data_IF_194698978430
#
_entry.id   IF_194698978430
#
_cell.length_a   1.000
_cell.length_b   1.000
_cell.length_c   1.000
_cell.angle_alpha   90.00
_cell.angle_beta   90.00
_cell.angle_gamma   90.00
#
_symmetry.space_group_name_H-M   'P 1'
#
loop_
_entity.id
_entity.type
_entity.pdbx_description
1 polymer ?
#
# COMPACT_ATOMS: atom_id res chain seq x y z
N UNK A 1 21.14 20.58 27.75
CA UNK A 1 20.93 20.09 29.49
C UNK A 1 20.38 20.96 29.89
N UNK A 2 19.39 21.24 30.42
CA UNK A 2 18.91 21.79 32.17
C UNK A 2 18.81 20.66 32.86
N UNK A 3 18.97 20.61 33.47
CA UNK A 3 18.97 19.87 35.01
C UNK A 3 17.42 19.96 35.22
N UNK A 4 15.98 19.88 34.68
CA UNK A 4 15.23 19.65 35.45
C UNK A 4 15.10 19.06 36.99
N UNK A 5 14.51 19.90 37.53
CA UNK A 5 13.99 19.66 39.11
C UNK A 5 12.74 18.65 39.38
N UNK A 6 12.95 17.86 40.21
CA UNK A 6 12.19 17.03 40.47
C UNK A 6 10.69 17.39 40.81
N UNK A 7 10.84 18.65 41.18
CA UNK A 7 9.49 19.47 40.95
C UNK A 7 8.56 19.23 39.48
N UNK A 8 9.18 19.94 38.67
CA UNK A 8 9.46 20.27 37.04
C UNK A 8 8.64 18.88 36.57
N UNK A 9 9.46 18.03 36.57
CA UNK A 9 8.45 16.43 36.34
C UNK A 9 7.89 16.28 37.17
N UNK A 10 7.20 16.46 38.21
CA UNK A 10 6.19 16.07 38.80
C UNK A 10 4.91 17.34 38.07
N UNK A 11 5.17 18.73 37.90
CA UNK A 11 4.92 19.53 37.60
C UNK A 11 3.92 18.74 35.93
N UNK A 12 4.97 18.01 35.28
CA UNK A 12 4.90 17.78 34.20
C UNK A 12 3.75 16.82 33.99
N UNK A 13 4.14 15.57 34.51
CA UNK A 13 3.57 14.63 34.80
C UNK A 13 1.52 14.84 35.28
N UNK A 14 1.41 15.94 36.01
CA UNK A 14 0.61 16.04 36.58
C UNK A 14 -0.31 16.71 35.47
N UNK A 15 0.53 18.30 34.88
CA UNK A 15 -0.18 18.66 33.42
C UNK A 15 -0.50 17.21 32.52
N UNK A 16 0.29 16.46 32.25
CA UNK A 16 -0.33 15.56 31.35
C UNK A 16 -1.27 14.17 31.84
N UNK A 17 -1.64 14.21 32.55
CA UNK A 17 -2.32 13.52 33.43
C UNK A 17 -1.84 12.08 34.06
N UNK A 18 -0.40 11.54 33.92
CA UNK A 18 0.23 10.95 33.63
C UNK A 18 0.10 10.17 35.46
N UNK A 19 -0.19 11.17 36.45
CA UNK A 19 -0.38 10.79 37.77
C UNK A 19 -1.97 10.04 37.81
N UNK A 20 -2.73 10.10 36.97
CA UNK A 20 -3.88 8.93 36.92
C UNK A 20 -3.82 7.67 36.46
N UNK A 21 -5.19 6.71 37.14
CA UNK A 21 -5.22 5.46 36.65
C UNK A 21 -4.89 5.32 35.43
N UNK A 22 -4.38 4.15 35.18
CA UNK A 22 -4.28 3.81 33.21
C UNK A 22 -5.42 3.85 32.73
N UNK A 23 -6.87 3.58 33.14
CA UNK A 23 -8.16 3.31 32.64
C UNK A 23 -8.62 4.68 32.32
N UNK A 24 -8.48 6.22 33.28
CA UNK A 24 -8.77 7.72 32.45
C UNK A 24 -7.80 8.00 31.55
N UNK A 25 -6.67 7.59 31.49
CA UNK A 25 -5.60 8.10 30.93
C UNK A 25 -5.98 7.70 29.53
N UNK A 26 -6.22 5.76 29.62
CA UNK A 26 -6.55 5.63 28.02
C UNK A 26 -7.79 6.17 27.46
N UNK A 27 -9.05 5.95 28.13
CA UNK A 27 -10.51 7.30 28.29
C UNK A 27 -10.06 8.65 27.27
N UNK A 28 -9.21 9.59 28.66
CA UNK A 28 -8.53 11.06 27.43
C UNK A 28 -7.65 11.13 26.11
N UNK A 29 -6.98 9.59 26.12
CA UNK A 29 -6.29 9.52 24.89
C UNK A 29 -7.49 9.01 23.47
N UNK A 30 -8.57 8.09 24.30
CA UNK A 30 -9.40 8.17 23.04
C UNK A 30 -10.02 8.81 22.86
N UNK A 31 -10.67 10.00 23.78
CA UNK A 31 -11.93 11.03 23.39
C UNK A 31 -10.71 12.14 22.62
N UNK A 32 -9.59 12.39 23.10
CA UNK A 32 -8.43 13.36 22.07
C UNK A 32 -8.23 12.90 20.80
N UNK A 33 -8.12 11.46 20.58
CA UNK A 33 -8.13 10.69 19.49
C UNK A 33 -9.51 10.67 18.47
N UNK A 34 -10.10 10.91 18.70
CA UNK A 34 -11.62 10.93 18.56
C UNK A 34 -11.96 12.39 18.08
N UNK A 35 -11.76 13.54 18.30
CA UNK A 35 -11.18 15.07 18.02
C UNK A 35 -9.92 15.45 17.29
N UNK A 36 -9.10 14.03 16.83
CA UNK A 36 -8.44 14.56 16.27
C UNK A 36 -6.74 14.79 16.67
N UNK A 37 -6.65 14.49 18.15
CA UNK A 37 -5.56 15.50 19.20
C UNK A 37 -4.94 13.84 19.69
N UNK A 38 -4.05 13.74 19.16
CA UNK A 38 -3.43 13.10 19.70
C UNK A 38 -1.96 13.37 20.60
N UNK A 39 -1.96 14.79 21.61
CA UNK A 39 -1.00 14.87 22.15
C UNK A 39 -0.16 15.82 20.82
N UNK A 40 1.36 15.76 21.82
CA UNK A 40 2.60 16.46 21.33
C UNK A 40 3.48 15.76 21.12
N UNK A 41 4.41 15.46 20.23
CA UNK A 41 5.57 14.95 19.79
C UNK A 41 6.10 15.16 21.02
N UNK A 42 7.02 14.34 21.90
CA UNK A 42 8.33 14.25 22.70
C UNK A 42 9.37 14.85 22.40
N UNK A 43 9.60 14.49 20.67
CA UNK A 43 10.83 14.52 20.38
C UNK A 43 10.87 16.23 19.94
N UNK A 44 10.38 16.55 18.65
CA UNK A 44 9.90 17.72 17.98
C UNK A 44 8.59 18.86 18.59
N UNK A 45 7.91 18.38 19.60
CA UNK A 45 7.32 19.46 20.43
C UNK A 45 6.39 20.42 19.66
N UNK A 46 6.10 19.45 18.72
CA UNK A 46 4.65 20.10 17.82
C UNK A 46 3.27 18.72 18.13
N UNK A 47 1.72 19.45 17.24
CA UNK A 47 0.84 18.57 17.58
C UNK A 47 1.22 17.18 16.70
N UNK A 48 1.06 15.71 17.45
CA UNK A 48 1.40 14.98 16.36
C UNK A 48 0.16 14.32 14.92
N UNK A 49 -0.91 15.59 14.82
CA UNK A 49 -1.86 15.68 14.29
C UNK A 49 -1.22 16.18 12.82
N UNK A 50 -0.49 17.51 13.23
CA UNK A 50 0.20 18.28 11.97
C UNK A 50 1.44 17.47 11.46
N UNK A 51 2.46 16.81 11.98
CA UNK A 51 3.16 15.81 11.45
C UNK A 51 2.55 14.38 11.12
N UNK A 52 1.71 14.14 11.40
CA UNK A 52 1.36 13.24 10.82
C UNK A 52 0.54 13.68 9.27
N UNK A 53 -0.53 14.85 9.19
CA UNK A 53 -0.64 15.55 8.02
C UNK A 53 0.59 15.89 7.19
N UNK A 54 1.80 16.22 7.62
CA UNK A 54 2.47 16.62 6.45
C UNK A 54 3.69 15.56 5.86
N UNK A 55 3.04 14.07 6.78
CA UNK A 55 3.99 12.45 6.45
C UNK A 55 3.04 12.27 4.88
N UNK A 56 1.94 12.15 5.68
CA UNK A 56 1.01 11.09 5.02
C UNK A 56 0.80 11.19 3.62
N UNK A 57 0.51 12.44 3.08
CA UNK A 57 0.97 12.99 1.57
C UNK A 57 1.78 11.73 0.88
N UNK A 58 3.37 11.48 1.52
CA UNK A 58 4.20 11.00 0.74
C UNK A 58 3.88 9.23 1.01
N UNK A 59 3.61 9.41 1.76
CA UNK A 59 2.88 7.31 2.03
C UNK A 59 1.95 7.07 1.29
N UNK A 60 0.94 8.14 1.14
CA UNK A 60 -0.07 7.58 0.17
C UNK A 60 0.37 7.69 -1.32
N UNK A 61 1.08 8.63 -1.66
CA UNK A 61 1.67 8.95 -3.04
C UNK A 61 2.32 7.64 -3.73
N UNK A 62 3.16 7.27 -2.24
CA UNK A 62 3.69 5.69 -2.34
C UNK A 62 2.97 4.80 -3.19
N UNK A 63 2.14 4.29 -2.11
CA UNK A 63 0.78 3.30 -1.80
C UNK A 63 0.45 3.58 -3.29
N UNK A 64 -0.24 4.44 -3.72
CA UNK A 64 -0.86 4.91 -4.66
C UNK A 64 -0.42 4.29 -5.86
N UNK A 65 0.93 4.78 -6.10
CA UNK A 65 1.64 4.41 -7.60
C UNK A 65 1.97 3.20 -7.63
N UNK A 66 2.36 2.36 -5.76
CA UNK A 66 3.02 1.08 -6.29
C UNK A 66 1.64 0.17 -6.15
N UNK A 67 0.62 0.16 -5.79
CA UNK A 67 -0.86 -0.49 -6.06
C UNK A 67 -1.39 -0.41 -7.80
N UNK A 68 -1.45 0.73 -8.14
CA UNK A 68 -1.59 1.32 -9.69
C UNK A 68 -0.04 0.00 -10.52
N UNK A 69 0.70 0.36 -10.42
CA UNK A 69 1.86 -1.05 -10.90
C UNK A 69 1.87 -2.24 -11.13
N UNK A 70 1.58 -2.40 -9.54
CA UNK A 70 1.00 -4.03 -9.41
C UNK A 70 -0.12 -4.08 -9.73
N UNK A 71 -1.52 -3.76 -10.00
CA UNK A 71 -2.13 -4.20 -10.62
C UNK A 71 -2.12 -4.12 -12.52
N UNK A 72 -1.66 -3.28 -12.46
CA UNK A 72 -1.60 -2.46 -14.00
C UNK A 72 -0.59 -4.32 -14.77
N UNK A 73 0.79 -4.17 -14.29
CA UNK A 73 1.56 -5.27 -15.02
C UNK A 73 0.90 -6.38 -14.12
N UNK A 74 0.09 -6.56 -13.00
CA UNK A 74 -0.21 -8.01 -12.89
C UNK A 74 -1.28 -8.57 -13.42
N UNK A 75 -2.34 -7.74 -13.65
CA UNK A 75 -3.50 -8.27 -15.01
C UNK A 75 -2.27 -8.80 -16.24
N UNK A 76 -1.66 -7.56 -16.47
CA UNK A 76 -1.24 -7.35 -18.20
C UNK A 76 -0.31 -8.78 -18.27
N UNK A 77 0.75 -9.27 -17.08
CA UNK A 77 1.58 -10.21 -17.35
C UNK A 77 0.82 -11.59 -16.60
N UNK A 78 0.00 -11.43 -15.92
CA UNK A 78 -1.50 -12.63 -15.79
C UNK A 78 -1.49 -13.10 -16.86
N UNK A 79 -2.41 -12.17 -17.74
CA UNK A 79 -3.50 -12.65 -19.38
C UNK A 79 -2.44 -12.92 -19.92
N UNK A 80 -1.32 -12.56 -20.49
CA UNK A 80 0.27 -12.49 -21.34
C UNK A 80 0.83 -13.89 -20.97
N UNK A 81 0.67 -14.67 -19.39
CA UNK A 81 1.30 -15.97 -19.34
C UNK A 81 0.39 -17.23 -19.34
N UNK A 82 -1.03 -16.11 -18.92
CA UNK A 82 -2.00 -17.59 -19.35
C UNK A 82 -2.36 -17.87 -20.85
N UNK A 83 -2.52 -16.89 -21.40
CA UNK A 83 -2.50 -17.26 -22.70
C UNK A 83 -1.29 -18.06 -23.62
N UNK A 84 -0.58 -17.62 -23.11
CA UNK A 84 1.16 -17.92 -24.22
C UNK A 84 2.03 -19.18 -22.80
N UNK A 85 0.53 -19.91 -22.38
CA UNK A 85 1.33 -20.81 -21.14
C UNK A 85 2.56 -21.62 -21.34
N UNK A 86 2.58 -22.05 -22.57
CA UNK A 86 3.40 -22.87 -23.35
C UNK A 86 4.98 -22.29 -23.80
N UNK A 87 4.78 -21.00 -23.97
CA UNK A 87 6.17 -20.09 -24.57
C UNK A 87 7.05 -19.92 -23.55
N UNK A 88 8.09 -19.64 -23.89
CA UNK A 88 9.67 -19.48 -23.40
C UNK A 88 9.06 -18.19 -22.61
N UNK A 89 8.77 -16.82 -22.79
CA UNK A 89 8.94 -15.79 -22.24
C UNK A 89 7.97 -15.71 -21.19
N UNK A 90 6.38 -16.74 -20.96
CA UNK A 90 5.64 -16.53 -19.99
C UNK A 90 6.21 -17.53 -18.92
N UNK A 91 7.35 -18.70 -18.88
CA UNK A 91 7.68 -19.57 -18.10
C UNK A 91 8.80 -18.95 -17.45
N UNK A 92 9.61 -17.66 -18.39
CA UNK A 92 10.80 -16.87 -18.17
C UNK A 92 10.01 -16.09 -17.08
N UNK A 93 8.94 -15.16 -16.72
CA UNK A 93 8.08 -14.38 -16.59
C UNK A 93 7.66 -14.72 -14.87
N UNK A 94 6.97 -16.42 -15.38
CA UNK A 94 6.95 -17.14 -14.15
C UNK A 94 8.06 -17.60 -13.21
N UNK A 95 9.25 -18.18 -13.58
CA UNK A 95 10.90 -17.61 -13.23
C UNK A 95 10.81 -16.98 -12.62
N UNK A 96 11.10 -15.76 -13.27
CA UNK A 96 11.41 -14.36 -12.46
C UNK A 96 10.77 -13.87 -11.31
N UNK A 97 9.14 -14.11 -11.27
CA UNK A 97 8.28 -13.82 -10.33
C UNK A 97 8.14 -14.67 -9.46
N UNK A 98 9.14 -16.02 -9.19
CA UNK A 98 9.41 -16.71 -7.66
C UNK A 98 10.34 -16.10 -7.02
N UNK A 99 11.48 -15.47 -7.76
CA UNK A 99 12.73 -14.91 -7.09
C UNK A 99 12.03 -13.99 -6.45
N UNK A 100 11.24 -12.86 -7.49
CA UNK A 100 10.82 -11.49 -6.57
C UNK A 100 10.02 -12.14 -5.42
N UNK A 101 9.21 -13.07 -5.38
CA UNK A 101 8.35 -13.02 -3.90
C UNK A 101 9.56 -14.35 -3.16
N UNK A 102 10.46 -15.08 -3.08
CA UNK A 102 11.50 -15.16 -2.25
C UNK A 102 12.28 -14.47 -1.83
N UNK A 103 12.63 -13.44 -2.77
CA UNK A 103 13.68 -12.23 -1.72
C UNK A 103 12.93 -11.65 -1.11
N UNK A 104 13.07 -11.11 0.28
CA UNK A 104 12.52 -10.01 0.95
C UNK A 104 12.38 -8.91 0.37
N UNK A 105 11.58 -7.92 0.42
CA UNK A 105 10.99 -6.38 0.12
C UNK A 105 12.37 -5.56 0.12
N UNK A 106 12.90 -5.44 1.21
CA UNK A 106 14.46 -4.26 1.60
C UNK A 106 15.12 -4.97 0.62
N UNK A 107 15.80 -6.23 0.44
CA UNK A 107 16.52 -6.52 -0.18
C UNK A 107 16.35 -6.04 -2.13
N UNK A 108 15.23 -6.41 -2.18
CA UNK A 108 15.09 -5.72 -3.45
C UNK A 108 15.16 -4.45 -4.14
N UNK A 109 15.01 -3.55 -2.77
CA UNK A 109 15.11 -2.24 -2.73
C UNK A 109 16.35 -1.74 -2.70
N UNK A 110 17.72 -2.44 -2.28
CA UNK A 110 18.64 -2.36 -1.70
C UNK A 110 19.55 -2.78 -3.19
N UNK A 111 19.05 -3.59 -4.36
CA UNK A 111 19.50 -4.21 -5.17
C UNK A 111 19.33 -3.20 -6.57
N UNK A 112 17.82 -2.67 -6.30
CA UNK A 112 17.86 -1.43 -6.88
C UNK A 112 18.30 -0.74 -7.05
N UNK A 113 18.39 0.24 -5.70
CA UNK A 113 19.15 1.14 -5.43
C UNK A 113 20.77 1.21 -6.04
N UNK A 114 21.73 -0.31 -5.68
CA UNK A 114 22.95 -0.57 -5.93
C UNK A 114 22.87 -0.38 -7.44
N UNK A 115 22.27 -1.13 -8.12
CA UNK A 115 21.90 -0.72 -9.45
C UNK A 115 21.64 0.32 -10.94
N UNK A 116 20.95 0.72 -10.23
CA UNK A 116 20.09 2.07 -10.84
C UNK A 116 20.79 3.36 -10.40
N UNK A 117 21.12 3.38 -9.03
CA UNK A 117 21.33 4.63 -8.15
C UNK A 117 23.24 4.96 -8.73
N UNK A 118 23.42 3.60 -8.10
CA UNK A 118 25.25 3.83 -7.82
C UNK A 118 25.89 3.16 -9.09
N UNK A 119 25.59 2.42 -9.73
CA UNK A 119 26.18 1.82 -11.10
C UNK A 119 25.27 2.67 -12.10
N UNK A 120 24.43 2.86 -12.31
CA UNK A 120 24.25 3.16 -13.96
C UNK A 120 23.88 4.91 -13.64
N UNK A 121 23.47 5.32 -12.22
CA UNK A 121 23.51 6.69 -12.13
C UNK A 121 22.13 7.55 -12.83
N UNK A 122 21.31 6.60 -13.01
CA UNK A 122 19.78 6.83 -13.40
C UNK A 122 18.75 7.99 -12.95
N UNK A 123 18.71 6.93 -11.22
CA UNK A 123 17.64 7.78 -10.26
C UNK A 123 18.27 7.74 -9.26
N UNK A 124 17.65 8.83 -8.38
CA UNK A 124 17.64 8.83 -6.95
C UNK A 124 18.43 7.87 -5.83
N UNK A 125 18.96 7.63 -4.88
CA UNK A 125 19.25 6.79 -4.11
C UNK A 125 18.04 6.92 -3.27
N UNK A 126 17.67 7.98 -2.04
CA UNK A 126 17.17 8.29 -1.27
C UNK A 126 16.06 9.62 -1.58
N UNK A 127 15.07 10.06 -0.72
CA UNK A 127 14.47 10.98 -0.43
C UNK A 127 13.08 11.31 -1.52
N UNK A 128 12.42 12.12 -1.43
CA UNK A 128 11.22 12.26 -2.16
C UNK A 128 11.33 13.25 -3.48
N UNK A 129 12.77 13.52 -3.35
CA UNK A 129 12.73 14.91 -4.50
C UNK A 129 12.34 16.39 -3.91
N UNK A 130 12.00 16.98 -4.71
CA UNK A 130 11.29 18.30 -4.61
C UNK A 130 10.03 18.27 -4.66
N UNK A 131 9.26 18.98 -3.92
CA UNK A 131 7.77 18.88 -3.99
C UNK A 131 7.21 20.45 -4.04
N UNK A 132 6.08 19.70 -4.41
CA UNK A 132 4.80 21.53 -4.78
C UNK A 132 4.14 21.31 -3.26
N UNK A 133 3.46 22.51 -2.84
CA UNK A 133 2.56 22.40 -2.00
C UNK A 133 1.58 22.82 -2.74
N UNK A 134 0.20 22.25 -2.58
CA UNK A 134 -1.14 22.55 -3.30
C UNK A 134 -2.50 22.29 -2.05
N UNK A 135 -2.13 23.67 -1.52
CA UNK A 135 -3.18 23.89 -0.19
C UNK A 135 -2.44 23.16 1.50
N UNK A 136 -3.12 21.54 1.53
CA UNK A 136 -2.57 20.76 2.69
C UNK A 136 -1.99 19.81 2.30
N UNK A 137 -1.50 19.63 0.84
CA UNK A 137 -0.93 18.40 0.25
C UNK A 137 0.34 18.75 -0.37
N UNK A 138 1.02 17.47 0.04
CA UNK A 138 2.98 17.92 -0.45
C UNK A 138 2.86 16.93 -1.45
N UNK A 139 3.11 17.29 -2.38
CA UNK A 139 2.90 16.44 -3.87
C UNK A 139 4.90 16.53 -4.96
N UNK A 140 5.16 15.06 -4.93
CA UNK A 140 6.10 14.65 -5.74
C UNK A 140 5.47 15.25 -7.29
N UNK A 141 4.80 14.84 -7.89
CA UNK A 141 4.06 14.14 -9.02
C UNK A 141 4.51 15.73 -9.93
N UNK A 142 4.54 17.14 -9.87
CA UNK A 142 5.06 17.99 -10.73
C UNK A 142 6.28 18.39 -10.32
N UNK A 143 6.82 17.69 -10.30
CA UNK A 143 8.10 18.01 -10.19
C UNK A 143 9.05 16.78 -11.24
N UNK A 144 10.36 17.10 -11.96
CA UNK A 144 10.61 15.98 -12.50
C UNK A 144 11.65 14.88 -11.46
N UNK A 145 12.35 15.61 -10.11
CA UNK A 145 12.95 14.75 -9.51
C UNK A 145 12.48 13.99 -8.29
N UNK A 146 10.66 14.68 -8.02
CA UNK A 146 10.06 13.92 -7.48
C UNK A 146 9.33 12.81 -7.89
N UNK A 147 9.16 12.89 -9.38
CA UNK A 147 8.58 11.52 -10.36
C UNK A 147 9.85 10.78 -10.10
N UNK A 148 11.58 11.15 -10.74
CA UNK A 148 12.08 10.26 -10.73
C UNK A 148 12.91 9.21 -9.12
N UNK A 149 12.22 10.00 -8.42
CA UNK A 149 12.61 9.19 -6.83
C UNK A 149 11.62 8.41 -6.45
N UNK A 150 10.29 8.76 -7.06
CA UNK A 150 9.67 7.59 -6.96
C UNK A 150 9.22 6.29 -7.27
N UNK A 151 10.18 6.15 -8.28
CA UNK A 151 10.12 4.94 -9.40
C UNK A 151 10.61 3.80 -8.18
N UNK A 152 12.24 3.82 -7.97
CA UNK A 152 12.14 2.64 -7.21
C UNK A 152 11.28 2.12 -6.35
N UNK A 153 11.43 3.36 -4.83
CA UNK A 153 10.60 2.63 -4.11
C UNK A 153 9.11 2.15 -4.63
N UNK A 154 8.50 2.80 -5.68
CA UNK A 154 7.18 2.48 -6.08
C UNK A 154 7.02 0.88 -6.64
N UNK A 155 8.16 0.54 -7.66
CA UNK A 155 8.53 -1.13 -8.18
C UNK A 155 8.81 -1.88 -6.98
N UNK A 156 9.84 -1.02 -5.99
CA UNK A 156 9.48 -2.15 -5.04
C UNK A 156 8.35 -2.41 -4.40
N UNK A 157 8.18 -1.88 -3.83
CA UNK A 157 6.34 -1.48 -2.68
C UNK A 157 5.39 -2.76 -3.78
N UNK A 158 5.35 -2.29 -4.86
CA UNK A 158 4.59 -3.14 -6.07
C UNK A 158 4.89 -4.45 -5.96
N UNK A 159 6.21 -4.72 -6.13
CA UNK A 159 6.79 -5.85 -6.86
C UNK A 159 5.95 -7.64 -6.38
N UNK A 160 5.40 -7.04 -4.98
CA UNK A 160 5.24 -8.68 -4.47
C UNK A 160 3.92 -8.77 -4.70
N UNK A 161 2.88 -7.40 -4.53
CA UNK A 161 1.85 -7.62 -4.91
C UNK A 161 1.51 -7.53 -6.55
N UNK A 162 2.42 -7.38 -7.40
CA UNK A 162 2.20 -7.47 -8.91
C UNK A 162 2.51 -8.82 -8.96
N UNK A 163 3.31 -9.82 -8.50
CA UNK A 163 3.21 -11.27 -8.26
C UNK A 163 2.05 -12.14 -8.06
N UNK A 164 1.75 -11.70 -6.97
CA UNK A 164 0.47 -12.00 -6.55
C UNK A 164 -0.67 -12.07 -7.33
N UNK A 165 -0.86 -10.60 -7.74
CA UNK A 165 -1.95 -10.13 -8.77
C UNK A 165 -1.97 -11.32 -10.25
N UNK A 166 -0.26 -11.23 -10.59
CA UNK A 166 0.32 -12.28 -11.71
C UNK A 166 -0.88 -13.23 -11.98
N UNK A 167 0.01 -13.95 -10.77
CA UNK A 167 -0.41 -15.66 -10.73
C UNK A 167 -1.86 -15.69 -10.32
N UNK A 168 -2.42 -15.07 -9.71
CA UNK A 168 -3.77 -14.92 -9.61
C UNK A 168 -4.72 -15.16 -10.84
N UNK A 169 -4.21 -14.12 -11.61
CA UNK A 169 -5.09 -13.62 -12.58
C UNK A 169 -4.77 -14.74 -13.88
N UNK A 170 -3.68 -15.22 -14.13
CA UNK A 170 -3.22 -16.56 -15.06
C UNK A 170 -4.01 -17.81 -14.33
N UNK A 171 -4.03 -18.32 -13.21
CA UNK A 171 -4.76 -19.29 -12.80
C UNK A 171 -6.14 -19.02 -12.93
N UNK A 172 -6.80 -17.89 -12.82
CA UNK A 172 -7.91 -17.43 -13.00
C UNK A 172 -8.58 -17.75 -14.47
N UNK A 173 -7.38 -17.32 -14.92
CA UNK A 173 -7.68 -17.17 -16.64
C UNK A 173 -7.19 -18.17 -17.34
N UNK A 174 -6.54 -19.35 -16.56
CA UNK A 174 -6.32 -20.54 -17.69
C UNK A 174 -7.60 -20.98 -17.08
N UNK A 175 -8.35 -21.03 -16.03
CA UNK A 175 -9.82 -22.13 -15.47
C UNK A 175 -10.96 -21.75 -16.25
N UNK A 176 -10.88 -20.31 -16.77
CA UNK A 176 -12.20 -19.59 -17.51
C UNK A 176 -11.72 -20.07 -19.05
N UNK A 177 -10.78 -19.91 -18.99
CA UNK A 177 -10.20 -20.41 -20.94
C UNK A 177 -11.07 -21.85 -20.94
N UNK A 178 -11.06 -22.54 -19.83
CA UNK A 178 -11.46 -24.22 -20.42
C UNK A 178 -12.99 -24.43 -19.98
N UNK A 179 -13.45 -23.14 -20.17
CA UNK A 179 -15.20 -23.31 -19.63
C UNK A 179 -15.94 -23.64 -21.39
N UNK A 180 -17.36 -24.39 -21.23
CA UNK A 180 -18.11 -25.08 -22.32
C UNK A 180 -18.35 -23.57 -22.90
N UNK A 181 -19.03 -22.23 -22.47
CA UNK A 181 -19.34 -21.06 -22.88
C UNK A 181 -17.86 -20.19 -23.96
N UNK A 182 -16.72 -20.46 -23.35
CA UNK A 182 -15.68 -20.28 -24.10
C UNK A 182 -15.24 -21.33 -25.33
N UNK A 183 -15.22 -22.42 -25.27
CA UNK A 183 -15.63 -23.53 -26.67
C UNK A 183 -16.68 -23.37 -27.21
N UNK A 184 -17.69 -23.05 -26.57
CA UNK A 184 -19.05 -22.57 -27.99
C UNK A 184 -18.48 -21.24 -28.66
N UNK A 185 -17.96 -20.33 -27.69
CA UNK A 185 -17.34 -19.02 -28.08
C UNK A 185 -16.42 -18.81 -29.55
N UNK A 186 -15.85 -20.42 -29.63
CA UNK A 186 -14.60 -20.73 -30.71
C UNK A 186 -15.54 -20.84 -31.81
N UNK A 187 -16.48 -22.39 -31.32
CA UNK A 187 -17.13 -22.99 -32.40
C UNK A 187 -17.68 -22.16 -33.20
N UNK A 188 -18.78 -20.85 -32.55
CA UNK A 188 -19.41 -20.04 -33.07
C UNK A 188 -18.67 -19.53 -34.52
N UNK A 189 -17.09 -19.34 -34.54
CA UNK A 189 -15.79 -18.81 -35.03
C UNK A 189 -15.84 -17.28 -34.78
N UNK A 190 -15.66 -16.98 -33.43
CA UNK A 190 -14.84 -15.88 -32.83
C UNK A 190 -13.86 -15.79 -32.59
N UNK A 191 -13.15 -14.29 -32.90
CA UNK A 191 -11.21 -14.28 -33.10
C UNK A 191 -10.93 -14.39 -31.59
N UNK A 192 -9.96 -15.04 -31.40
CA UNK A 192 -9.25 -15.44 -29.87
C UNK A 192 -9.39 -13.84 -29.65
N UNK A 193 -8.78 -12.79 -29.97
CA UNK A 193 -8.87 -11.66 -29.48
C UNK A 193 -10.09 -11.23 -28.19
N UNK A 194 -11.19 -11.70 -29.08
CA UNK A 194 -12.53 -12.14 -28.49
C UNK A 194 -12.57 -12.13 -27.39
N UNK A 195 -12.70 -13.62 -27.88
CA UNK A 195 -12.26 -14.66 -26.76
C UNK A 195 -12.05 -14.47 -25.20
N UNK A 196 -10.37 -13.82 -25.47
CA UNK A 196 -9.27 -13.71 -24.68
C UNK A 196 -9.96 -12.07 -23.86
N UNK A 197 -9.87 -11.77 -24.35
CA UNK A 197 -10.18 -9.74 -23.98
C UNK A 197 -12.00 -9.52 -23.67
N UNK A 198 -13.11 -10.41 -24.32
CA UNK A 198 -14.29 -10.18 -24.36
C UNK A 198 -15.18 -10.99 -23.46
N UNK A 199 -14.73 -12.16 -23.25
CA UNK A 199 -15.38 -13.05 -22.78
C UNK A 199 -14.43 -13.45 -21.54
N UNK A 200 -13.24 -14.38 -21.95
CA UNK A 200 -12.45 -14.80 -20.51
C UNK A 200 -12.36 -13.87 -19.33
N UNK A 201 -11.14 -12.98 -20.38
CA UNK A 201 -10.96 -11.79 -19.02
C UNK A 201 -12.05 -11.11 -18.13
N UNK A 202 -13.20 -10.75 -18.90
CA UNK A 202 -14.27 -10.25 -18.18
C UNK A 202 -14.32 -11.20 -16.76
N UNK A 203 -14.83 -12.19 -16.85
CA UNK A 203 -15.12 -13.46 -15.84
C UNK A 203 -14.05 -13.43 -14.86
N UNK A 204 -12.68 -13.62 -15.25
CA UNK A 204 -11.36 -13.43 -14.85
C UNK A 204 -11.42 -11.87 -13.75
N UNK A 205 -12.04 -11.32 -14.07
CA UNK A 205 -11.26 -9.93 -13.40
C UNK A 205 -12.25 -9.93 -12.14
N UNK A 206 -13.50 -10.91 -11.92
CA UNK A 206 -13.78 -10.54 -10.82
C UNK A 206 -13.80 -11.22 -9.43
N UNK A 207 -13.35 -12.21 -9.53
CA UNK A 207 -12.34 -12.86 -8.25
C UNK A 207 -11.29 -12.06 -7.96
N UNK A 208 -10.61 -11.64 -9.05
CA UNK A 208 -8.92 -10.69 -8.80
C UNK A 208 -9.42 -9.82 -8.36
N UNK A 209 -10.46 -8.64 -8.80
CA UNK A 209 -11.01 -7.46 -8.06
C UNK A 209 -11.06 -8.03 -6.40
N UNK A 210 -11.83 -8.64 -5.97
CA UNK A 210 -11.80 -9.42 -4.76
C UNK A 210 -10.63 -9.27 -4.28
N UNK A 211 -9.79 -10.22 -4.16
CA UNK A 211 -8.23 -10.85 -3.72
C UNK A 211 -7.46 -9.25 -3.39
N UNK A 212 -7.44 -8.85 -4.91
CA UNK A 212 -6.45 -7.54 -4.96
C UNK A 212 -7.10 -6.39 -4.02
N UNK A 213 -8.32 -6.27 -3.97
CA UNK A 213 -8.89 -5.57 -3.22
C UNK A 213 -8.31 -5.32 -1.51
N UNK A 214 -8.36 -6.88 -1.19
CA UNK A 214 -7.65 -7.10 0.22
C UNK A 214 -6.33 -6.55 0.53
N UNK A 215 -5.48 -6.91 -0.63
CA UNK A 215 -4.20 -7.24 -0.66
C UNK A 215 -3.49 -5.50 -0.55
N UNK A 216 -4.95 -4.54 -1.27
CA UNK A 216 -3.68 -3.11 -1.39
C UNK A 216 -4.14 -2.53 0.01
N UNK A 217 -4.97 -2.68 1.10
CA UNK A 217 -4.62 -2.65 2.55
C UNK A 217 -3.24 -3.08 3.11
N UNK A 218 -2.78 -3.95 2.71
CA UNK A 218 -1.46 -4.46 3.01
C UNK A 218 -0.31 -3.52 2.44
N UNK A 219 -0.36 -3.03 1.39
CA UNK A 219 0.46 -1.77 0.39
C UNK A 219 0.99 -1.24 1.60
N UNK A 220 -0.09 -0.39 2.18
CA UNK A 220 0.37 0.51 3.54
C UNK A 220 1.09 0.16 4.43
N UNK A 221 0.70 -0.95 5.32
CA UNK A 221 1.29 -1.86 6.58
C UNK A 221 3.00 -2.42 5.89
N UNK A 222 2.93 -2.56 4.70
CA UNK A 222 4.41 -2.95 3.88
C UNK A 222 5.12 -1.48 3.71
N UNK A 223 4.50 -0.57 3.34
CA UNK A 223 4.99 0.73 3.48
C UNK A 223 6.27 1.27 3.95
N UNK A 224 6.30 0.62 5.16
CA UNK A 224 6.91 0.92 6.46
C UNK A 224 8.76 0.61 5.80
N UNK A 225 8.54 -0.51 5.62
CA UNK A 225 9.97 -1.48 5.38
C UNK A 225 10.72 -0.53 4.10
N UNK A 226 9.81 -0.33 2.63
CA UNK A 226 10.15 0.70 1.63
C UNK A 226 10.02 1.96 2.37
N UNK A 227 9.78 2.58 2.88
CA UNK A 227 9.99 4.14 3.55
C UNK A 227 11.24 4.27 4.17
N UNK A 228 11.44 3.09 5.52
CA UNK A 228 12.98 3.31 5.58
C UNK A 228 14.17 2.87 4.71
N UNK A 229 13.92 2.04 4.03
CA UNK A 229 15.40 1.54 2.90
C UNK A 229 15.43 2.85 1.94
N UNK A 230 14.66 3.27 1.91
CA UNK A 230 14.48 4.71 0.75
C UNK A 230 15.09 6.19 1.13
N UNK A 231 14.43 6.37 2.47
CA UNK A 231 14.32 7.37 3.31
C UNK A 231 13.56 8.18 2.88
N UNK A 232 12.05 7.52 2.58
CA UNK A 232 11.05 8.40 1.81
C UNK A 232 10.24 9.14 2.90
N UNK A 233 10.05 10.00 3.22
CA UNK A 233 9.90 10.98 4.53
C UNK A 233 8.14 11.02 4.62
N UNK A 234 8.03 9.69 4.71
CA UNK A 234 6.37 8.96 5.26
C UNK A 234 6.16 9.26 6.64
N UNK A 235 4.98 8.40 6.98
CA UNK A 235 4.25 8.25 8.02
C UNK A 235 5.02 6.28 8.55
N UNK A 236 5.22 5.73 7.80
CA UNK A 236 6.18 4.90 8.31
C UNK A 236 7.37 4.76 8.50
N UNK A 237 8.33 5.74 8.07
CA UNK A 237 9.52 6.49 8.53
C UNK A 237 9.41 7.05 9.75
N UNK A 238 8.15 7.93 10.13
CA UNK A 238 8.07 8.66 10.99
C UNK A 238 7.94 7.66 12.40
N UNK A 239 7.41 6.31 12.00
CA UNK A 239 6.85 5.76 13.24
C UNK A 239 8.24 5.16 13.54
N UNK A 240 9.25 4.48 12.28
CA UNK A 240 10.68 3.66 13.16
C UNK A 240 11.49 4.89 13.86
N UNK A 241 11.26 6.32 13.46
CA UNK A 241 12.31 7.28 14.05
C UNK A 241 11.81 6.92 15.64
N UNK A 242 9.83 7.32 15.85
CA UNK A 242 9.36 7.82 17.12
C UNK A 242 9.65 6.25 17.77
N UNK A 243 9.84 5.05 17.78
CA UNK A 243 10.24 4.16 18.10
C UNK A 243 12.00 4.23 18.81
N UNK A 244 12.65 4.60 17.74
CA UNK A 244 14.13 5.06 18.21
C UNK A 244 14.34 6.08 19.38
N UNK A 245 13.20 6.71 18.93
CA UNK A 245 13.30 8.05 20.25
C UNK A 245 12.64 7.70 21.45
N UNK A 246 11.60 7.08 21.52
CA UNK A 246 10.75 6.73 22.18
C UNK A 246 9.85 7.90 22.37
N UNK A 247 9.26 8.26 21.14
CA UNK A 247 7.93 8.84 20.88
C UNK A 247 6.45 8.58 21.16
N UNK A 248 5.98 8.14 22.57
CA UNK A 248 5.02 7.20 22.13
C UNK A 248 3.83 8.27 21.72
N UNK A 249 3.34 9.40 21.95
CA UNK A 249 2.41 9.96 21.29
C UNK A 249 2.16 10.14 20.09
N UNK A 250 3.90 9.52 18.85
CA UNK A 250 3.56 9.88 17.62
C UNK A 250 3.32 8.01 17.15
N UNK A 251 3.66 7.01 17.67
CA UNK A 251 3.64 5.94 18.03
C UNK A 251 2.22 5.48 18.04
N UNK A 252 1.58 5.94 19.13
CA UNK A 252 -0.06 5.32 19.33
C UNK A 252 -0.71 6.04 18.03
N UNK A 253 -0.29 7.19 17.94
CA UNK A 253 -1.21 8.19 16.63
C UNK A 253 -0.68 7.08 15.44
N UNK A 254 0.48 6.56 15.27
CA UNK A 254 0.55 6.08 13.71
C UNK A 254 0.20 4.55 14.09
N UNK A 255 -0.20 3.80 14.64
CA UNK A 255 -0.94 2.55 14.93
C UNK A 255 -3.18 2.78 14.93
N UNK A 256 -3.13 3.82 15.09
CA UNK A 256 -4.69 4.36 14.66
C UNK A 256 -4.66 4.83 13.61
N UNK A 257 -4.14 5.40 13.05
CA UNK A 257 -4.31 5.73 11.39
C UNK A 257 -3.93 4.95 10.52
N UNK A 258 -2.98 3.91 10.79
CA UNK A 258 -2.81 2.61 10.12
C UNK A 258 -4.08 2.08 9.96
N UNK A 259 -4.57 2.10 11.26
CA UNK A 259 -5.91 0.99 11.42
C UNK A 259 -7.13 1.04 10.94
N UNK A 260 -7.35 2.31 11.34
CA UNK A 260 -8.53 3.23 10.17
C UNK A 260 -8.18 3.53 9.01
N UNK A 261 -6.89 3.95 8.23
CA UNK A 261 -6.40 3.44 6.54
C UNK A 261 -7.30 1.95 6.42
N UNK A 262 -6.83 0.78 6.89
CA UNK A 262 -6.84 -0.60 6.85
C UNK A 262 -8.37 -0.72 7.19
N UNK A 263 -9.06 -0.24 7.49
CA UNK A 263 -10.43 -0.58 7.66
C UNK A 263 -11.26 0.23 6.66
N UNK A 264 -10.99 1.52 6.52
CA UNK A 264 -11.40 1.70 5.81
C UNK A 264 -11.09 1.89 4.08
N UNK A 265 -9.49 1.37 3.60
CA UNK A 265 -9.68 0.82 2.38
C UNK A 265 -10.42 -0.65 1.94
N UNK A 266 -10.51 -1.54 3.18
CA UNK A 266 -11.19 -2.64 3.45
C UNK A 266 -12.70 -2.56 2.84
N UNK A 267 -13.25 -1.42 3.77
CA UNK A 267 -14.53 -1.01 3.04
C UNK A 267 -14.75 -0.62 1.97
N UNK A 268 -13.91 0.43 1.42
CA UNK A 268 -13.96 0.59 -0.15
C UNK A 268 -14.48 -0.80 -1.21
N UNK A 269 -13.22 -1.27 -0.84
CA UNK A 269 -13.18 -2.60 -1.89
C UNK A 269 -14.42 -3.54 -0.91
N UNK A 270 -15.07 -3.63 0.22
CA UNK A 270 -15.81 -4.50 0.10
C UNK A 270 -17.46 -3.69 -0.90
N UNK A 271 -17.13 -2.52 -0.59
CA UNK A 271 -18.13 -1.90 -1.16
C UNK A 271 -18.04 -1.69 -3.27
N UNK A 272 -17.12 -2.04 -3.63
CA UNK A 272 -16.66 -1.97 -4.64
C UNK A 272 -17.03 -3.68 -5.05
N UNK A 273 -16.84 -4.41 -4.49
CA UNK A 273 -16.71 -6.15 -4.61
C UNK A 273 -18.78 -5.93 -4.95
N UNK A 274 -19.30 -5.27 -3.46
CA UNK A 274 -20.80 -5.63 -4.11
C UNK A 274 -21.25 -4.41 -5.01
N UNK A 275 -20.44 -3.67 -5.97
CA UNK A 275 -21.21 -2.65 -6.17
C UNK A 275 -20.79 -3.89 -8.24
N UNK A 276 -19.95 -4.75 -8.12
CA UNK A 276 -19.57 -5.00 -9.41
C UNK A 276 -20.25 -7.07 -9.27
N UNK A 277 -20.34 -7.46 -7.81
CA UNK A 277 -21.04 -8.54 -8.02
C UNK A 277 -22.57 -8.45 -8.30
N UNK A 278 -23.63 -9.07 -9.17
CA UNK A 278 -25.11 -8.99 -9.14
C UNK A 278 -25.57 -10.11 -8.36
N UNK A 279 -24.62 -11.00 -8.28
CA UNK A 279 -25.63 -12.08 -7.34
C UNK A 279 -25.18 -11.91 -5.96
N UNK A 280 -24.26 -10.77 -5.48
CA UNK A 280 -25.10 -10.75 -3.69
C UNK A 280 -26.19 -9.52 -3.85
N UNK A 281 -26.63 -8.83 -5.29
CA UNK A 281 -27.87 -8.41 -5.41
C UNK A 281 -28.93 -9.11 -5.11
N UNK A 282 -28.92 -10.34 -5.38
CA UNK A 282 -30.29 -10.99 -5.29
C UNK A 282 -30.88 -12.32 -4.16
N UNK A 283 -29.93 -12.32 -3.07
CA UNK A 283 -30.02 -13.10 -2.19
C UNK A 283 -30.64 -12.39 -1.27
N UNK A 284 -30.81 -10.78 -1.43
CA UNK A 284 -31.87 -10.61 -0.63
C UNK A 284 -32.94 -10.00 -0.84
N UNK A 285 -33.65 -10.78 -2.18
CA UNK A 285 -34.80 -10.33 -2.80
C UNK A 285 -35.81 -12.07 -2.54
N UNK A 286 -34.70 -12.29 -2.22
CA UNK A 286 -35.26 -14.13 -2.00
C UNK A 286 -35.78 -14.49 -0.19
N UNK A 287 -35.75 -13.59 0.80
CA UNK A 287 -35.79 -14.00 1.77
C UNK A 287 -37.60 -12.96 2.12
N UNK A 288 -38.38 -13.74 1.29
CA UNK A 288 -39.85 -13.86 2.01
C UNK A 288 -40.52 -14.94 1.67
#
# INVERSE_FOLDING_TARGET
GQERTLEDVERLRAQLGLDQNFFVQYYRFLEGAVQGNFGVSFRQGRPVSEILLERAPATLELAAVSGFLAIAFGIALGVFTAIRRNGFAANAIMTVSLIGVSLPTFLIGILLIYLFSVELGWLPSFGRGETVKIGNWTTGFLTQSGLQALILPAITLGLYQMTLIMRLVRSEMLEVLRQDYIRFARARGLRERAVNFRHALKNTLVPVITVTGLQLGSIIAFAIITETVFQWPGVGLLFINAIQFVDIPVMAAYLMLISVMFVGINLIVDMLYFAIDPRLRADRTGAH
#
